data_IF_269512831247
#
_entry.id   IF_269512831247
#
_cell.length_a   1.000
_cell.length_b   1.000
_cell.length_c   1.000
_cell.angle_alpha   90.00
_cell.angle_beta   90.00
_cell.angle_gamma   90.00
#
_symmetry.space_group_name_H-M   'P 1'
#
loop_
_entity.id
_entity.type
_entity.pdbx_description
1 polymer ?
#
# COMPACT_ATOMS: atom_id res chain seq x y z
N UNK A 1 -16.23 -22.20 -21.04
CA UNK A 1 -15.81 -21.48 -20.17
C UNK A 1 -14.85 -21.13 -19.36
N UNK A 2 -13.88 -20.22 -19.57
CA UNK A 2 -12.64 -20.19 -18.90
C UNK A 2 -12.73 -18.99 -17.64
N UNK A 3 -12.88 -19.80 -16.67
CA UNK A 3 -13.23 -18.45 -15.25
C UNK A 3 -11.77 -17.77 -14.85
N UNK A 4 -11.70 -16.85 -15.39
CA UNK A 4 -10.34 -15.87 -15.29
C UNK A 4 -10.57 -15.11 -13.70
N UNK A 5 -10.53 -15.76 -12.54
CA UNK A 5 -10.30 -15.66 -11.43
C UNK A 5 -8.88 -14.27 -11.59
N UNK A 6 -9.80 -13.42 -11.41
CA UNK A 6 -8.93 -11.96 -10.98
C UNK A 6 -8.22 -12.02 -9.83
N UNK A 7 -6.76 -12.32 -9.91
CA UNK A 7 -6.19 -12.26 -8.82
C UNK A 7 -6.09 -11.01 -8.39
N UNK A 8 -6.89 -10.25 -7.42
CA UNK A 8 -6.92 -9.21 -6.79
C UNK A 8 -5.93 -8.84 -6.08
N UNK A 9 -4.85 -9.82 -5.55
CA UNK A 9 -3.61 -9.52 -4.26
C UNK A 9 -2.69 -8.88 -5.39
N UNK A 10 -2.11 -7.97 -4.66
CA UNK A 10 -1.38 -6.44 -4.60
C UNK A 10 -0.22 -7.36 -3.94
N UNK A 11 1.11 -7.18 -4.42
CA UNK A 11 2.19 -7.52 -3.78
C UNK A 11 2.50 -6.47 -3.06
N UNK A 12 3.17 -6.49 -1.99
CA UNK A 12 3.59 -5.09 -0.85
C UNK A 12 4.79 -6.07 -0.49
N UNK A 13 6.42 -5.13 -0.58
CA UNK A 13 7.06 -5.25 0.20
C UNK A 13 7.40 -4.36 0.73
N UNK A 14 7.78 -4.80 2.31
CA UNK A 14 7.97 -3.75 3.47
C UNK A 14 9.45 -4.27 3.88
N UNK A 15 10.19 -2.96 4.62
CA UNK A 15 11.42 -3.20 5.04
C UNK A 15 10.90 -3.52 6.64
N UNK A 16 11.54 -4.45 7.26
CA UNK A 16 10.94 -4.93 8.30
C UNK A 16 12.69 -5.02 9.38
N UNK A 17 12.68 -4.15 10.47
CA UNK A 17 13.91 -4.80 11.81
C UNK A 17 14.30 -6.12 12.03
N UNK A 18 15.25 -6.39 12.07
CA UNK A 18 15.92 -7.66 11.75
C UNK A 18 15.13 -8.79 12.92
N UNK A 19 15.23 -7.85 14.09
CA UNK A 19 14.36 -8.28 14.70
C UNK A 19 12.88 -8.57 15.18
N UNK A 20 12.21 -8.23 14.34
CA UNK A 20 10.68 -8.29 13.71
C UNK A 20 10.73 -9.59 12.93
N UNK A 21 11.79 -9.35 11.80
CA UNK A 21 12.07 -10.80 10.99
C UNK A 21 12.22 -11.81 11.90
N UNK A 22 13.03 -11.77 13.00
CA UNK A 22 13.34 -13.27 13.28
C UNK A 22 12.52 -13.18 14.46
N UNK A 23 11.30 -12.83 14.88
CA UNK A 23 10.04 -13.01 15.67
C UNK A 23 9.29 -13.60 14.49
N UNK A 24 8.80 -13.13 13.47
CA UNK A 24 7.85 -13.61 12.02
C UNK A 24 8.63 -14.53 12.22
N UNK A 25 10.05 -15.11 11.77
CA UNK A 25 10.60 -16.48 11.42
C UNK A 25 10.03 -17.84 12.67
N UNK A 26 10.09 -16.84 14.28
CA UNK A 26 10.16 -18.01 15.02
C UNK A 26 8.53 -18.55 14.87
N UNK A 27 7.80 -17.55 14.77
CA UNK A 27 5.92 -17.73 14.25
C UNK A 27 5.66 -19.20 12.89
N UNK A 28 6.17 -18.27 12.16
CA UNK A 28 6.28 -19.29 11.17
C UNK A 28 6.95 -20.47 11.30
N UNK A 29 8.03 -20.91 12.00
CA UNK A 29 8.53 -22.28 12.27
C UNK A 29 7.46 -23.02 13.56
N UNK A 30 7.29 -22.30 14.32
CA UNK A 30 6.39 -23.07 15.39
C UNK A 30 4.85 -23.36 15.14
N UNK A 31 4.29 -23.13 14.40
CA UNK A 31 3.16 -22.52 13.47
C UNK A 31 2.76 -23.86 12.66
N UNK A 32 4.14 -23.57 11.83
CA UNK A 32 4.08 -24.80 10.67
C UNK A 32 3.84 -23.86 9.25
N UNK A 33 3.86 -22.45 9.23
CA UNK A 33 3.00 -21.25 8.03
C UNK A 33 4.42 -20.67 7.70
N UNK A 34 3.58 -19.52 6.71
CA UNK A 34 4.80 -19.22 5.86
C UNK A 34 4.94 -17.74 6.95
N UNK A 35 6.01 -16.88 6.81
CA UNK A 35 6.32 -15.40 7.46
C UNK A 35 5.14 -14.58 6.66
N UNK A 36 4.70 -14.68 5.62
CA UNK A 36 4.08 -13.89 4.67
C UNK A 36 2.40 -13.85 4.97
N UNK A 37 2.22 -14.59 5.59
CA UNK A 37 1.06 -15.02 6.60
C UNK A 37 0.61 -13.96 7.21
N UNK A 38 1.80 -14.25 8.58
CA UNK A 38 1.66 -13.15 9.80
C UNK A 38 1.74 -11.89 9.13
N UNK A 39 2.32 -11.45 8.21
CA UNK A 39 2.19 -10.22 7.89
C UNK A 39 1.03 -10.11 7.44
N UNK A 40 0.94 -10.35 6.22
CA UNK A 40 -0.37 -10.00 6.02
C UNK A 40 -1.41 -10.33 7.16
N UNK A 41 -1.33 -11.39 7.90
CA UNK A 41 -2.69 -10.95 9.00
C UNK A 41 -2.55 -9.75 10.23
N UNK A 42 -0.93 -9.66 10.39
CA UNK A 42 -1.11 -8.21 11.06
C UNK A 42 -1.22 -6.41 10.35
N UNK A 43 -1.15 -6.68 9.11
CA UNK A 43 -1.68 -5.59 8.15
C UNK A 43 -3.48 -5.76 8.31
N UNK A 44 -3.86 -6.97 7.95
CA UNK A 44 -5.50 -6.94 7.63
C UNK A 44 -6.13 -6.68 8.92
N UNK A 45 -5.67 -7.36 10.55
CA UNK A 45 -6.40 -6.93 11.77
C UNK A 45 -5.56 -5.63 11.73
N UNK A 46 -4.49 -5.24 12.01
CA UNK A 46 -3.95 -3.30 12.38
C UNK A 46 -4.78 -2.42 11.41
N UNK A 47 -5.10 -2.64 10.28
CA UNK A 47 -5.48 -1.17 9.53
C UNK A 47 -6.32 -0.95 10.43
N UNK A 48 -7.49 -1.01 10.69
CA UNK A 48 -8.56 -0.20 11.61
C UNK A 48 -8.27 0.21 12.96
N UNK A 49 -7.11 -0.24 13.70
CA UNK A 49 -6.60 0.71 14.53
C UNK A 49 -5.79 1.30 13.99
N UNK A 50 -5.32 1.20 12.99
CA UNK A 50 -4.01 2.22 12.54
C UNK A 50 -5.11 3.28 11.61
N UNK A 51 -6.41 3.30 11.34
CA UNK A 51 -6.95 4.15 10.65
C UNK A 51 -7.90 4.93 12.24
N UNK A 52 -8.04 4.13 12.96
CA UNK A 52 -8.79 5.30 14.42
C UNK A 52 -7.32 5.90 14.64
N UNK A 53 -6.23 5.78 14.61
CA UNK A 53 -4.86 6.23 14.90
C UNK A 53 -4.48 7.34 14.34
N UNK A 54 -4.27 7.53 12.99
CA UNK A 54 -3.57 8.30 12.43
C UNK A 54 -4.93 9.23 11.33
N UNK A 55 -6.08 8.71 11.39
CA UNK A 55 -7.24 9.34 10.45
C UNK A 55 -7.67 10.48 11.50
N UNK A 56 -8.42 11.75 11.54
CA UNK A 56 -9.45 12.40 11.96
C UNK A 56 -10.22 12.03 11.67
N UNK A 57 -11.40 12.27 12.87
CA UNK A 57 -12.88 11.36 13.01
C UNK A 57 -13.80 12.15 11.38
N UNK A 58 -13.91 13.04 10.94
CA UNK A 58 -14.47 13.43 9.57
C UNK A 58 -13.82 12.31 8.71
N UNK A 59 -12.31 12.31 8.41
CA UNK A 59 -11.95 11.05 7.34
C UNK A 59 -12.37 9.93 8.02
N UNK A 60 -11.99 9.10 8.81
CA UNK A 60 -12.57 8.15 9.45
C UNK A 60 -13.90 7.06 8.79
N UNK A 61 -15.11 8.47 9.34
CA UNK A 61 -16.28 8.34 8.64
C UNK A 61 -16.52 8.09 7.19
N UNK A 62 -15.91 8.60 6.61
CA UNK A 62 -15.86 8.73 4.68
C UNK A 62 -15.25 7.43 4.46
N UNK A 63 -14.13 6.81 5.34
CA UNK A 63 -13.69 5.71 4.70
C UNK A 63 -14.40 4.33 5.00
N UNK A 64 -15.16 4.58 6.20
CA UNK A 64 -15.71 3.30 6.90
C UNK A 64 -16.87 3.30 5.81
N UNK A 65 -17.37 4.89 5.19
CA UNK A 65 -18.77 4.39 4.37
C UNK A 65 -18.12 4.17 2.81
N UNK A 66 -17.19 4.12 2.94
CA UNK A 66 -16.49 3.78 1.49
C UNK A 66 -16.65 4.85 0.50
N UNK A 67 -17.08 6.15 1.00
CA UNK A 67 -17.14 7.05 -0.05
C UNK A 67 -15.82 7.68 -0.17
N UNK A 68 -14.63 7.78 0.32
CA UNK A 68 -13.43 8.02 0.23
C UNK A 68 -12.46 7.03 -0.46
N UNK A 69 -12.72 7.48 -1.88
CA UNK A 69 -11.66 7.25 -3.15
C UNK A 69 -10.49 7.64 -2.49
N UNK A 70 -8.97 6.46 -2.56
CA UNK A 70 -7.59 7.30 -2.28
C UNK A 70 -7.71 8.45 -2.89
N UNK A 71 -7.33 9.29 -2.75
CA UNK A 71 -6.86 10.36 -3.46
C UNK A 71 -6.01 9.89 -4.44
N UNK A 72 -6.21 9.80 -5.46
CA UNK A 72 -5.40 9.11 -6.91
C UNK A 72 -4.47 10.08 -6.67
N UNK A 73 -3.07 10.02 -5.95
CA UNK A 73 -2.08 11.18 -6.28
C UNK A 73 -2.02 11.19 -7.56
N UNK A 74 -2.12 13.35 -7.73
CA UNK A 74 -2.35 13.38 -8.79
C UNK A 74 -0.72 12.95 -9.93
N UNK A 75 -0.94 12.35 -10.49
CA UNK A 75 0.36 12.28 -11.06
C UNK A 75 -0.67 13.07 -12.50
N UNK A 76 -0.35 14.51 -12.10
CA UNK A 76 -0.58 15.31 -13.59
C UNK A 76 -0.17 16.62 -13.12
N UNK A 77 1.09 17.05 -12.43
CA UNK A 77 1.47 18.38 -12.49
C UNK A 77 2.88 18.12 -13.04
N UNK A 78 3.62 17.45 -13.20
CA UNK A 78 4.99 17.64 -13.69
C UNK A 78 5.33 17.44 -14.97
N UNK A 79 4.25 17.41 -15.89
CA UNK A 79 4.38 17.14 -16.98
C UNK A 79 3.94 18.87 -17.41
N UNK A 80 4.82 19.92 -17.26
CA UNK A 80 5.62 20.49 -18.16
C UNK A 80 6.59 21.05 -18.31
N UNK A 81 7.47 21.60 -17.38
CA UNK A 81 8.09 22.48 -16.07
C UNK A 81 9.47 22.77 -17.49
N UNK A 82 9.34 21.63 -18.23
CA UNK A 82 11.14 21.50 -18.97
C UNK A 82 10.90 21.48 -20.51
N UNK A 83 9.33 21.73 -20.89
CA UNK A 83 9.26 21.12 -22.38
C UNK A 83 9.32 22.24 -23.66
N UNK A 84 9.61 23.35 -23.05
CA UNK A 84 10.12 24.63 -23.68
C UNK A 84 11.02 25.32 -23.93
N UNK A 85 12.54 24.69 -23.36
CA UNK A 85 13.76 25.21 -22.99
C UNK A 85 14.50 24.63 -24.53
N UNK A 86 14.36 24.21 -25.36
CA UNK A 86 15.26 23.09 -26.44
C UNK A 86 14.60 23.60 -27.63
N UNK A 87 13.73 25.19 -27.83
CA UNK A 87 13.65 25.15 -29.42
C UNK A 87 14.11 26.80 -29.56
N UNK A 88 15.28 27.14 -29.71
CA UNK A 88 15.72 27.91 -30.95
C UNK A 88 17.35 28.24 -31.19
N UNK A 89 17.39 27.68 -31.97
CA UNK A 89 18.54 28.04 -33.09
C UNK A 89 19.15 27.30 -34.00
N UNK A 90 18.52 26.94 -35.01
CA UNK A 90 19.35 26.38 -36.26
C UNK A 90 19.88 28.12 -37.10
N UNK A 91 21.11 28.23 -37.43
CA UNK A 91 21.81 28.62 -38.15
C UNK A 91 23.60 28.25 -38.24
#
# INVERSE_FOLDING_TARGET
>A
MKRTAENKLKVVAVRVDPQIEQRLRLLAEVTGRKQSFFLQQMIESGIGAMENTWLPQDVLSQVRSGTLQPRRQASDATSDLFGDLYTDHTN
#
